data_IF_548004522144
#
_entry.id   IF_548004522144
#
_cell.length_a   1.000
_cell.length_b   1.000
_cell.length_c   1.000
_cell.angle_alpha   90.00
_cell.angle_beta   90.00
_cell.angle_gamma   90.00
#
_symmetry.space_group_name_H-M   'P 1'
#
loop_
_entity.id
_entity.type
_entity.pdbx_description
1 polymer ?
#
# COMPACT_ATOMS: atom_id res chain seq x y z
N UNK A 1 -25.77 0.46 12.37
CA UNK A 1 -24.04 -0.49 12.51
C UNK A 1 -23.50 -0.01 11.37
N UNK A 2 -22.26 0.50 11.97
CA UNK A 2 -21.24 0.78 10.95
C UNK A 2 -20.49 -0.77 10.58
N UNK A 3 -20.35 -0.86 9.10
CA UNK A 3 -19.96 -1.96 8.99
C UNK A 3 -17.94 -1.78 8.80
N UNK A 4 -17.37 -3.33 9.61
CA UNK A 4 -16.46 -3.55 10.00
C UNK A 4 -15.52 -3.34 8.69
N UNK A 5 -14.36 -2.35 9.14
CA UNK A 5 -13.30 -1.98 8.02
C UNK A 5 -11.83 -2.50 8.34
N UNK A 6 -11.64 -2.58 7.00
CA UNK A 6 -9.83 -3.08 7.12
C UNK A 6 -8.78 -2.49 7.15
N UNK A 7 -7.75 -2.48 7.60
CA UNK A 7 -6.65 -1.87 7.57
C UNK A 7 -5.17 -2.13 6.63
N UNK A 8 -5.35 -1.73 5.27
CA UNK A 8 -3.89 -1.83 4.64
C UNK A 8 -3.18 -1.16 4.37
N UNK A 9 -2.05 -1.76 4.69
CA UNK A 9 -0.89 -0.96 4.87
C UNK A 9 0.31 -1.29 3.50
N UNK A 10 0.31 -0.03 2.38
CA UNK A 10 1.18 -0.12 1.15
C UNK A 10 2.49 -0.34 1.67
N UNK A 11 3.53 -0.82 1.12
CA UNK A 11 5.15 -0.61 1.41
C UNK A 11 5.54 -0.42 0.77
N UNK A 12 6.89 0.56 0.23
CA UNK A 12 7.81 0.12 -0.74
C UNK A 12 8.89 0.92 -0.14
N UNK A 13 10.26 0.89 -0.79
CA UNK A 13 11.33 0.96 0.02
C UNK A 13 11.22 2.58 0.04
N UNK A 14 10.61 3.38 -0.76
CA UNK A 14 11.04 5.39 -0.36
C UNK A 14 9.86 5.58 -0.04
N UNK A 15 8.55 5.19 -0.06
CA UNK A 15 7.67 5.81 0.09
C UNK A 15 7.40 7.45 -0.87
N UNK A 16 7.45 7.19 -1.74
CA UNK A 16 7.43 8.56 -2.40
C UNK A 16 6.64 8.40 -3.85
N UNK A 17 6.11 7.04 -4.19
CA UNK A 17 5.64 7.19 -5.57
C UNK A 17 4.47 5.41 -5.50
N UNK A 18 4.47 4.94 -5.48
CA UNK A 18 3.98 3.23 -5.53
C UNK A 18 3.28 3.36 -4.56
N UNK A 19 3.52 3.02 -2.85
CA UNK A 19 2.98 3.20 -2.05
C UNK A 19 2.15 4.63 -1.78
N UNK A 20 2.22 5.61 -1.90
CA UNK A 20 1.89 6.79 -2.04
C UNK A 20 0.65 6.53 -2.93
N UNK A 21 0.29 6.22 -4.15
CA UNK A 21 -0.30 6.21 -4.88
C UNK A 21 -1.76 5.46 -4.85
N UNK A 22 -1.08 4.23 -4.07
CA UNK A 22 -1.87 2.97 -3.88
C UNK A 22 -2.74 3.29 -2.66
N UNK A 23 -2.07 3.97 -1.48
CA UNK A 23 -3.31 4.14 -0.74
C UNK A 23 -4.20 5.46 -1.06
N UNK A 24 -3.47 6.15 -1.81
CA UNK A 24 -4.67 7.37 -2.51
C UNK A 24 -6.23 6.97 -3.25
N UNK A 25 -5.55 6.08 -3.96
CA UNK A 25 -6.71 5.02 -4.69
C UNK A 25 -7.30 4.25 -3.70
N UNK A 26 -6.60 3.41 -2.72
CA UNK A 26 -7.54 2.88 -1.85
C UNK A 26 -8.28 3.97 -1.53
N UNK A 27 -8.37 4.96 -0.73
CA UNK A 27 -9.49 6.00 -0.07
C UNK A 27 -10.33 6.59 -0.72
N UNK A 28 -10.13 6.92 -1.90
CA UNK A 28 -10.99 7.39 -2.95
C UNK A 28 -11.95 6.35 -3.15
N UNK A 29 -11.41 4.87 -3.52
CA UNK A 29 -12.29 3.87 -3.70
C UNK A 29 -13.76 3.12 -3.31
N UNK A 30 -12.86 3.24 -2.01
CA UNK A 30 -13.63 2.07 -0.87
C UNK A 30 -13.08 2.61 0.59
N UNK A 31 -13.54 4.44 0.81
CA UNK A 31 -13.39 4.62 2.32
C UNK A 31 -13.93 3.64 3.61
N UNK A 32 -15.17 3.29 2.83
CA UNK A 32 -15.95 2.91 3.96
C UNK A 32 -15.49 1.42 4.59
N UNK A 33 -14.98 0.88 3.45
CA UNK A 33 -14.23 -0.56 3.55
C UNK A 33 -13.24 -0.94 4.47
N UNK A 34 -12.15 0.29 3.82
CA UNK A 34 -10.87 0.35 3.89
C UNK A 34 -10.38 1.37 4.61
N UNK A 35 -9.41 1.28 5.62
CA UNK A 35 -8.91 2.45 6.04
C UNK A 35 -6.94 2.55 5.42
N UNK A 36 -6.77 2.80 4.63
CA UNK A 36 -5.36 2.83 4.22
C UNK A 36 -4.59 3.66 4.31
N UNK A 37 -2.94 3.20 4.53
CA UNK A 37 -2.00 3.54 4.82
C UNK A 37 -0.85 3.18 3.92
N UNK A 38 0.51 4.23 4.07
CA UNK A 38 1.66 3.84 3.45
C UNK A 38 2.42 3.86 4.13
N UNK A 39 3.92 3.63 3.77
CA UNK A 39 5.23 3.92 4.72
C UNK A 39 6.46 3.16 3.92
N UNK A 40 7.45 3.36 4.10
CA UNK A 40 8.53 2.69 3.64
C UNK A 40 9.85 2.52 4.56
N UNK A 41 10.61 2.03 4.31
CA UNK A 41 11.40 1.28 4.87
C UNK A 41 12.96 2.75 4.81
N UNK A 42 12.97 3.43 3.97
CA UNK A 42 14.01 4.22 3.47
C UNK A 42 13.40 5.38 3.65
N UNK A 43 12.56 5.74 3.96
CA UNK A 43 11.52 6.93 3.05
C UNK A 43 12.50 8.11 2.82
N UNK A 44 11.77 8.70 1.54
CA UNK A 44 12.48 9.89 0.86
C UNK A 44 12.08 10.95 1.75
N UNK A 45 10.90 11.13 2.56
CA UNK A 45 10.55 12.37 3.10
C UNK A 45 9.71 13.34 2.70
N UNK A 46 9.77 13.09 1.18
CA UNK A 46 8.57 13.59 -0.01
C UNK A 46 7.59 13.24 -1.25
N UNK A 47 6.85 13.31 -0.81
CA UNK A 47 5.88 12.70 -2.17
C UNK A 47 6.51 12.76 -3.72
N UNK A 48 6.92 11.92 -4.68
CA UNK A 48 7.38 12.61 -5.55
C UNK A 48 6.17 13.14 -6.68
N UNK A 49 7.02 14.52 -7.11
CA UNK A 49 5.95 15.68 -7.85
C UNK A 49 4.89 14.95 -8.94
N UNK A 50 5.84 13.53 -9.70
CA UNK A 50 4.83 13.69 -11.18
C UNK A 50 3.52 12.50 -10.35
N UNK A 51 3.60 11.56 -8.99
CA UNK A 51 2.85 11.17 -8.62
C UNK A 51 1.95 12.05 -7.68
N UNK A 52 2.01 13.17 -7.37
CA UNK A 52 0.96 13.98 -7.42
C UNK A 52 0.06 14.74 -8.30
N UNK A 53 0.94 15.05 -9.08
CA UNK A 53 0.45 15.23 -10.43
C UNK A 53 -1.00 14.10 -11.03
N UNK A 54 -0.31 13.01 -11.17
CA UNK A 54 -0.68 11.90 -11.98
C UNK A 54 -2.59 11.80 -10.97
N UNK A 55 -2.07 11.98 -10.19
CA UNK A 55 -3.31 11.68 -8.77
C UNK A 55 -4.68 12.89 -8.91
N UNK A 56 -3.71 13.70 -9.24
CA UNK A 56 -4.66 15.02 -9.04
C UNK A 56 -5.15 15.14 -10.28
N UNK A 57 -4.65 14.65 -11.82
CA UNK A 57 -5.03 14.76 -12.99
C UNK A 57 -6.47 13.69 -12.97
N UNK A 58 -6.13 12.68 -12.36
CA UNK A 58 -7.31 11.37 -12.49
C UNK A 58 -8.10 11.64 -11.41
N UNK A 59 -8.24 12.80 -10.95
CA UNK A 59 -9.08 13.18 -9.66
C UNK A 59 -9.09 12.69 -8.09
N UNK A 60 -7.88 12.14 -8.25
CA UNK A 60 -7.69 11.32 -6.71
C UNK A 60 -7.12 12.64 -5.66
N UNK A 61 -7.97 12.53 -4.15
CA UNK A 61 -7.70 13.40 -3.72
C UNK A 61 -5.63 12.73 -2.90
N UNK A 62 -5.10 14.70 -2.93
CA UNK A 62 -3.42 14.07 -1.91
C UNK A 62 -3.08 15.05 -1.01
N UNK A 63 -4.64 15.62 -0.54
CA UNK A 63 -4.37 16.25 0.87
C UNK A 63 -4.14 14.85 1.78
N UNK A 64 -3.14 15.60 3.21
CA UNK A 64 -2.78 14.48 3.93
C UNK A 64 -1.54 13.54 3.31
N UNK A 65 -1.13 13.28 2.33
CA UNK A 65 -0.27 12.24 1.69
C UNK A 65 0.97 13.19 2.02
N UNK A 66 1.88 11.82 2.66
CA UNK A 66 3.37 11.95 3.15
C UNK A 66 4.37 10.76 2.90
N UNK A 67 5.55 11.02 2.83
CA UNK A 67 6.82 10.20 2.60
C UNK A 67 7.17 10.02 4.41
N UNK A 68 6.90 8.52 4.57
CA UNK A 68 6.67 8.33 6.54
C UNK A 68 7.40 6.99 6.41
N UNK A 69 8.07 6.85 7.38
CA UNK A 69 8.80 5.40 7.80
C UNK A 69 7.62 4.53 8.36
N UNK A 70 7.90 3.04 8.33
CA UNK A 70 7.19 1.90 8.06
C UNK A 70 6.98 2.08 10.33
N UNK A 71 8.00 2.28 10.92
CA UNK A 71 8.25 2.67 12.49
C UNK A 71 7.10 3.35 12.68
N UNK A 72 6.39 3.82 12.14
CA UNK A 72 4.84 4.82 12.28
C UNK A 72 4.17 3.64 12.91
N UNK A 73 4.18 2.40 12.38
CA UNK A 73 2.73 1.37 12.28
C UNK A 73 3.76 0.46 13.55
N UNK A 74 4.22 0.03 14.04
CA UNK A 74 5.19 -0.76 14.73
C UNK A 74 5.24 -0.70 16.09
N UNK A 75 4.82 0.68 16.47
CA UNK A 75 4.31 0.74 17.97
C UNK A 75 3.24 0.70 18.72
N UNK A 76 2.94 0.47 19.50
CA UNK A 76 1.48 0.02 20.50
C UNK A 76 0.76 1.51 20.65
N UNK A 77 0.80 2.57 19.73
CA UNK A 77 0.06 3.35 19.36
C UNK A 77 -0.38 3.17 17.96
N UNK A 78 0.03 2.37 17.15
CA UNK A 78 -0.25 1.94 15.66
C UNK A 78 -1.37 0.83 15.70
N UNK A 79 -2.05 1.75 14.34
CA UNK A 79 -3.65 1.45 13.77
C UNK A 79 -3.13 -0.28 13.75
N UNK A 80 -4.04 -1.46 14.05
CA UNK A 80 -3.81 -2.78 13.89
C UNK A 80 -3.77 -2.84 12.47
N UNK A 81 -3.31 -3.51 11.81
CA UNK A 81 -3.29 -3.84 10.67
C UNK A 81 -3.96 -5.23 9.82
N UNK A 82 -4.35 -5.31 9.02
CA UNK A 82 -5.37 -6.69 8.64
C UNK A 82 -3.90 -7.07 7.40
N UNK A 83 -4.14 -6.25 6.41
CA UNK A 83 -3.58 -5.98 5.18
C UNK A 83 -1.88 -5.62 4.84
N UNK A 84 -1.28 -6.29 4.43
CA UNK A 84 0.17 -5.18 3.81
C UNK A 84 0.30 -6.02 2.77
N UNK A 85 0.69 -5.14 1.71
CA UNK A 85 0.90 -5.53 0.42
C UNK A 85 2.34 -4.63 0.02
N UNK A 86 3.47 -5.18 -0.08
CA UNK A 86 4.76 -4.59 -0.60
C UNK A 86 4.61 -4.64 -2.35
N UNK A 87 5.13 -3.31 -2.87
CA UNK A 87 5.26 -3.17 -4.25
C UNK A 87 6.19 -3.08 -4.63
N UNK A 88 7.44 -3.06 -3.97
CA UNK A 88 8.75 -3.35 -4.81
C UNK A 88 9.46 -4.15 -4.70
N UNK A 89 10.41 -4.50 -5.43
CA UNK A 89 10.82 -5.97 -4.65
C UNK A 89 11.93 -5.64 -3.16
N UNK A 90 12.48 -4.52 -3.11
CA UNK A 90 13.29 -4.47 -2.25
C UNK A 90 12.79 -4.26 -0.94
N UNK A 91 11.41 -3.84 -0.82
CA UNK A 91 10.53 -3.52 0.26
C UNK A 91 10.32 -5.65 0.69
N UNK A 92 10.14 -6.29 -0.57
CA UNK A 92 9.55 -7.73 -0.18
C UNK A 92 10.76 -7.95 0.35
N UNK A 93 12.08 -7.83 0.27
CA UNK A 93 13.36 -8.70 0.64
C UNK A 93 14.38 -7.87 1.65
N UNK A 94 13.51 -6.79 2.23
CA UNK A 94 13.82 -6.31 3.15
C UNK A 94 13.40 -6.83 4.62
N UNK A 95 14.34 -6.72 5.49
CA UNK A 95 14.30 -7.48 7.08
C UNK A 95 12.57 -6.23 7.48
N UNK A 96 11.79 -7.53 7.66
CA UNK A 96 10.36 -6.48 7.99
C UNK A 96 10.50 -6.46 9.49
N UNK A 97 9.94 -5.43 10.22
CA UNK A 97 9.55 -5.60 11.41
C UNK A 97 9.21 -5.82 11.67
N UNK A 98 8.67 -6.30 13.59
CA UNK A 98 7.46 -7.72 13.68
C UNK A 98 5.99 -6.46 13.35
N UNK A 99 5.09 -7.34 12.77
CA UNK A 99 3.73 -6.77 12.86
C UNK A 99 2.57 -7.31 14.06
N UNK A 100 2.35 -6.51 14.76
CA UNK A 100 1.26 -6.78 15.86
C UNK A 100 0.01 -7.64 15.00
N UNK A 101 -0.57 -9.00 15.28
CA UNK A 101 -1.77 -9.00 14.81
C UNK A 101 -1.54 -10.32 13.61
N UNK A 102 -0.38 -10.34 13.08
CA UNK A 102 0.14 -11.11 12.14
C UNK A 102 -1.22 -10.95 11.09
N UNK A 103 -0.49 -9.60 10.39
CA UNK A 103 -1.03 -9.21 9.06
C UNK A 103 -1.35 -10.24 7.93
N UNK A 104 -1.75 -10.42 7.13
CA UNK A 104 -2.28 -11.12 6.04
C UNK A 104 -1.02 -10.35 4.70
N UNK A 105 -0.10 -10.70 4.27
CA UNK A 105 1.26 -10.26 3.79
C UNK A 105 1.14 -10.67 2.44
N UNK A 106 1.98 -9.82 1.27
CA UNK A 106 1.25 -10.24 0.30
C UNK A 106 2.30 -9.56 -0.96
N UNK A 107 3.24 -9.56 -2.21
CA UNK A 107 3.53 -8.97 -2.75
C UNK A 107 3.10 -9.03 -4.54
N UNK A 108 2.83 -7.43 -4.20
CA UNK A 108 2.87 -6.88 -5.72
C UNK A 108 3.27 -6.29 -6.40
N UNK A 109 4.61 -6.92 -7.31
CA UNK A 109 5.42 -6.09 -7.36
C UNK A 109 5.62 -5.25 -8.51
N UNK A 110 5.41 -3.91 -8.63
CA UNK A 110 5.21 -2.63 -9.49
C UNK A 110 6.88 -2.12 -10.07
N UNK A 111 7.11 -2.37 -11.44
CA UNK A 111 8.29 -1.09 -11.62
C UNK A 111 8.49 0.09 -10.72
N UNK A 112 9.27 0.62 -10.89
CA UNK A 112 9.59 2.09 -10.06
C UNK A 112 9.35 3.01 -10.77
N UNK A 113 8.55 3.98 -11.17
CA UNK A 113 8.17 4.78 -12.15
C UNK A 113 9.14 5.72 -12.45
N UNK A 114 9.92 6.13 -10.86
CA UNK A 114 10.52 7.18 -10.70
C UNK A 114 12.16 6.82 -11.37
N UNK A 115 12.29 5.58 -11.87
CA UNK A 115 13.68 5.15 -12.49
C UNK A 115 13.38 5.06 -14.15
N UNK A 116 12.61 5.60 -14.51
CA UNK A 116 12.38 5.78 -16.05
C UNK A 116 13.02 7.15 -16.30
N UNK A 117 13.93 6.86 -17.88
CA UNK A 117 14.57 8.35 -18.29
C UNK A 117 14.01 8.23 -19.29
N UNK A 118 14.02 9.42 -19.94
CA UNK A 118 13.60 10.12 -20.99
C UNK A 118 13.09 11.28 -20.84
N UNK A 119 12.14 12.04 -21.47
CA UNK A 119 11.28 13.17 -21.45
C UNK A 119 9.99 13.31 -20.34
N UNK A 120 9.99 14.82 -20.04
CA UNK A 120 9.19 14.27 -19.42
C UNK A 120 8.03 13.81 -19.13
N UNK A 121 7.33 13.90 -20.22
CA UNK A 121 6.33 12.87 -21.09
C UNK A 121 5.84 11.47 -21.06
N UNK A 122 7.38 11.09 -21.39
CA UNK A 122 8.03 9.55 -20.82
C UNK A 122 7.68 9.03 -19.49
N UNK A 123 8.38 9.80 -18.84
CA UNK A 123 8.11 9.99 -16.99
C UNK A 123 6.90 10.23 -16.31
N UNK A 124 6.27 10.97 -16.86
CA UNK A 124 5.05 11.24 -16.30
C UNK A 124 3.85 9.94 -17.19
N UNK A 125 3.95 9.50 -18.10
CA UNK A 125 3.37 8.12 -17.97
C UNK A 125 3.88 6.84 -18.01
N UNK A 126 4.93 7.41 -17.21
CA UNK A 126 5.33 5.97 -16.26
C UNK A 126 4.73 5.99 -14.83
N UNK A 127 4.60 6.86 -14.84
CA UNK A 127 3.23 7.24 -13.43
C UNK A 127 1.80 7.11 -13.90
N UNK A 128 1.23 7.45 -14.63
CA UNK A 128 0.15 7.01 -15.81
C UNK A 128 0.11 5.66 -15.36
N UNK A 129 1.18 4.80 -16.09
CA UNK A 129 1.00 3.07 -15.99
C UNK A 129 0.89 2.47 -14.37
N UNK A 130 1.16 3.14 -13.82
CA UNK A 130 1.39 2.70 -12.27
C UNK A 130 0.16 2.99 -11.83
N UNK A 131 -0.33 3.81 -11.79
CA UNK A 131 -1.41 3.84 -11.89
C UNK A 131 -2.58 3.11 -12.26
N UNK A 132 -2.30 2.76 -13.36
CA UNK A 132 -3.36 1.91 -14.26
C UNK A 132 -3.14 0.52 -13.75
N UNK A 133 -1.74 -0.17 -13.19
CA UNK A 133 -1.36 -1.40 -12.57
C UNK A 133 -2.02 -1.36 -11.52
N UNK A 134 -1.95 -0.55 -10.64
CA UNK A 134 -2.14 -0.21 -9.17
C UNK A 134 -4.18 -0.80 -8.96
N UNK A 135 -4.61 -0.25 -9.75
CA UNK A 135 -5.93 -0.19 -10.65
C UNK A 135 -6.57 -1.31 -10.76
N UNK A 136 -5.71 -2.21 -11.63
CA UNK A 136 -5.82 -3.60 -11.41
C UNK A 136 -5.97 -4.65 -10.45
N UNK A 137 -4.87 -4.31 -9.86
CA UNK A 137 -4.72 -4.84 -8.38
C UNK A 137 -5.63 -4.71 -7.71
N UNK A 138 -6.33 -3.42 -7.36
CA UNK A 138 -7.21 -2.71 -6.32
C UNK A 138 -8.60 -3.56 -6.24
N UNK A 139 -8.82 -3.36 -8.09
CA UNK A 139 -10.26 -3.23 -8.25
C UNK A 139 -10.93 -4.50 -7.82
N UNK A 140 -9.94 -5.89 -8.38
CA UNK A 140 -10.30 -7.36 -7.78
C UNK A 140 -10.62 -7.20 -5.40
N UNK A 141 -9.25 -7.02 -5.31
CA UNK A 141 -8.80 -6.65 -3.72
C UNK A 141 -10.49 -6.32 -3.49
N UNK A 142 -10.75 -4.92 -3.72
CA UNK A 142 -12.02 -4.37 -3.33
C UNK A 142 -13.00 -4.42 -3.08
N UNK A 143 -13.54 -5.57 -4.04
CA UNK A 143 -14.95 -6.42 -4.83
C UNK A 143 -14.56 -7.35 -4.10
N UNK A 144 -14.05 -8.16 -3.24
CA UNK A 144 -14.73 -9.53 -2.30
C UNK A 144 -14.90 -9.07 -1.42
N UNK A 145 -15.91 -9.50 -0.94
CA UNK A 145 -17.26 -9.42 0.26
C UNK A 145 -16.34 -9.79 1.78
N UNK A 146 -16.91 -9.09 2.35
CA UNK A 146 -16.62 -8.84 3.71
C UNK A 146 -15.92 -10.24 4.39
N UNK A 147 -16.94 -11.16 4.18
CA UNK A 147 -16.36 -12.52 4.47
C UNK A 147 -15.66 -13.11 4.08
N UNK A 148 -15.58 -12.77 2.62
CA UNK A 148 -13.81 -13.51 1.71
C UNK A 148 -12.26 -12.96 2.65
N UNK A 149 -12.88 -11.34 3.30
CA UNK A 149 -12.20 -10.78 3.64
C UNK A 149 -11.05 -11.05 4.91
N UNK A 150 -12.44 -11.76 5.86
CA UNK A 150 -12.57 -12.16 7.62
C UNK A 150 -11.95 -13.27 7.38
N UNK A 151 -12.15 -14.39 6.26
CA UNK A 151 -11.16 -15.44 6.46
C UNK A 151 -10.55 -15.73 6.20
N UNK A 152 -9.55 -14.89 4.83
CA UNK A 152 -8.23 -14.89 4.20
C UNK A 152 -7.26 -14.38 6.13
N UNK A 153 -8.13 -13.36 6.53
CA UNK A 153 -7.20 -12.97 7.83
C UNK A 153 -7.13 -14.04 9.06
N UNK A 154 -8.54 -15.13 9.45
CA UNK A 154 -8.60 -16.17 9.93
C UNK A 154 -7.21 -17.25 9.37
N UNK A 155 -7.93 -17.40 8.18
CA UNK A 155 -6.76 -18.65 7.69
C UNK A 155 -5.18 -18.33 7.83
N UNK A 156 -4.68 -16.78 7.63
CA UNK A 156 -3.63 -16.35 7.76
C UNK A 156 -2.91 -16.38 9.32
N UNK A 157 -4.11 -16.52 10.37
CA UNK A 157 -3.64 -16.26 11.76
C UNK A 157 -3.92 -17.84 12.29
N UNK A 158 -4.33 -18.27 11.55
CA UNK A 158 -4.05 -20.11 12.15
C UNK A 158 -2.74 -20.66 11.56
N UNK A 159 -2.41 -20.72 10.10
CA UNK A 159 -1.06 -21.32 9.73
C UNK A 159 -0.05 -20.25 10.16
N UNK A 160 0.07 -18.72 10.69
CA UNK A 160 1.21 -18.28 11.59
C UNK A 160 1.30 -18.92 12.54
N UNK A 161 0.19 -19.69 13.92
CA UNK A 161 1.02 -20.15 14.96
C UNK A 161 1.46 -21.43 14.40
N UNK A 162 2.40 -21.34 15.63
CA UNK A 162 3.27 -22.62 15.26
C UNK A 162 4.79 -22.35 14.27
N UNK A 163 4.25 -21.77 13.27
CA UNK A 163 5.38 -21.50 12.17
C UNK A 163 6.31 -20.56 12.81
N UNK A 164 7.84 -20.46 12.55
CA UNK A 164 8.47 -19.21 12.44
C UNK A 164 8.20 -18.47 11.22
N UNK A 165 7.99 -17.28 11.42
CA UNK A 165 8.26 -16.25 10.45
C UNK A 165 9.03 -16.36 9.03
N UNK A 166 9.09 -16.65 8.17
CA UNK A 166 10.32 -17.19 6.69
C UNK A 166 10.23 -15.73 6.06
#
# INVERSE_FOLDING_TARGET
>A
MSARRFTVLFLCTGNSARSIMAEAVLKQLAPEKFSAYSAGSHPKGTVHPYALEVLEHFQYPTGGLRSKSWEEFTGPSAPPIDFIFTLCDSAAHETCPFWPGHPVTAHWGLPDPAAVEGTEETKRQAFVETLRMLRLRLDPFIQLPVSALDRLIHEHARKGVGKPAV
#
